data_IF_801137619503
#
_entry.id   IF_801137619503
#
_cell.length_a   1.000
_cell.length_b   1.000
_cell.length_c   1.000
_cell.angle_alpha   90.00
_cell.angle_beta   90.00
_cell.angle_gamma   90.00
#
_symmetry.space_group_name_H-M   'P 1'
#
loop_
_entity.id
_entity.type
_entity.pdbx_description
1 polymer ?
#
# COMPACT_ATOMS: atom_id res chain seq x y z
N UNK A 1 19.94 -8.09 -1.65
CA UNK A 1 18.76 -8.27 -0.48
C UNK A 1 18.09 -8.46 -0.85
N UNK A 2 17.28 -9.57 -1.03
CA UNK A 2 15.87 -10.13 -0.79
C UNK A 2 14.66 -9.61 -0.35
N UNK A 3 13.41 -9.66 -1.55
CA UNK A 3 12.35 -10.00 0.17
C UNK A 3 12.03 -11.11 0.95
N UNK A 4 12.48 -11.95 0.53
CA UNK A 4 13.02 -13.18 1.59
C UNK A 4 13.41 -13.24 2.75
N UNK A 5 14.09 -12.21 2.50
CA UNK A 5 15.31 -11.49 3.96
C UNK A 5 14.01 -11.16 4.88
N UNK A 6 13.66 -9.91 3.74
CA UNK A 6 12.98 -8.47 4.77
C UNK A 6 11.57 -9.63 5.30
N UNK A 7 11.04 -10.22 4.35
CA UNK A 7 10.06 -11.56 4.99
C UNK A 7 10.04 -11.65 6.71
N UNK A 8 11.54 -12.78 6.30
CA UNK A 8 12.08 -13.04 7.58
C UNK A 8 11.86 -12.53 8.53
N UNK A 9 12.67 -10.99 8.95
CA UNK A 9 12.71 -9.80 9.38
C UNK A 9 11.42 -9.53 10.10
N UNK A 10 10.50 -9.58 9.07
CA UNK A 10 8.94 -9.16 9.71
C UNK A 10 8.15 -10.18 10.43
N UNK A 11 8.77 -11.31 10.03
CA UNK A 11 7.94 -12.88 10.58
C UNK A 11 8.08 -12.74 12.10
N UNK A 12 10.19 -12.46 12.39
CA UNK A 12 10.65 -12.58 13.67
C UNK A 12 9.89 -11.60 14.36
N UNK A 13 9.32 -10.09 14.17
CA UNK A 13 8.73 -9.26 14.52
C UNK A 13 7.63 -9.52 14.79
N UNK A 14 6.57 -9.99 14.11
CA UNK A 14 5.60 -10.35 13.87
C UNK A 14 5.24 -11.32 14.91
N UNK A 15 5.97 -12.09 15.14
CA UNK A 15 5.73 -13.54 16.01
C UNK A 15 5.67 -12.68 17.59
N UNK A 16 6.41 -11.50 17.73
CA UNK A 16 6.05 -11.54 19.38
C UNK A 16 4.80 -10.74 19.37
N UNK A 17 4.31 -10.20 18.51
CA UNK A 17 2.77 -9.63 18.63
C UNK A 17 1.68 -9.84 18.44
N UNK A 18 1.71 -11.22 17.59
CA UNK A 18 0.44 -11.56 17.28
C UNK A 18 0.36 -12.75 18.05
N UNK A 19 -0.94 -13.03 18.67
CA UNK A 19 -1.27 -14.41 19.44
C UNK A 19 -1.91 -15.70 17.71
N UNK A 20 -1.29 -16.44 17.81
CA UNK A 20 -1.41 -17.48 16.80
C UNK A 20 -2.73 -18.25 17.13
N UNK A 21 -3.03 -18.42 18.25
CA UNK A 21 -4.96 -18.53 18.35
C UNK A 21 -5.59 -17.75 17.83
N UNK A 22 -5.45 -16.59 17.65
CA UNK A 22 -6.32 -15.73 16.99
C UNK A 22 -7.30 -16.17 15.53
N UNK A 23 -8.38 -16.06 15.96
CA UNK A 23 -9.16 -16.80 14.79
C UNK A 23 -9.76 -15.44 13.56
N UNK A 24 -8.69 -14.69 13.46
CA UNK A 24 -8.65 -13.21 12.75
C UNK A 24 -8.72 -14.08 11.16
N UNK A 25 -9.33 -13.17 10.53
CA UNK A 25 -9.20 -13.26 9.00
C UNK A 25 -7.77 -12.53 8.32
N UNK A 26 -7.34 -12.97 8.12
CA UNK A 26 -5.42 -13.53 7.58
C UNK A 26 -5.64 -12.27 6.14
N UNK A 27 -6.89 -12.93 5.69
CA UNK A 27 -6.97 -12.61 3.86
C UNK A 27 -7.34 -11.22 4.12
N UNK A 28 -8.77 -10.90 5.20
CA UNK A 28 -9.32 -9.42 5.33
C UNK A 28 -7.87 -8.68 5.75
N UNK A 29 -7.07 -8.84 6.75
CA UNK A 29 -6.32 -8.09 7.05
C UNK A 29 -5.12 -7.91 6.40
N UNK A 30 -4.45 -8.81 5.57
CA UNK A 30 -3.91 -8.68 4.16
C UNK A 30 -4.36 -7.51 3.05
N UNK A 31 -5.76 -7.62 2.81
CA UNK A 31 -6.75 -6.61 1.67
C UNK A 31 -6.72 -5.15 2.70
N UNK A 32 -6.62 -5.08 4.06
CA UNK A 32 -6.87 -3.46 4.84
C UNK A 32 -4.91 -2.91 4.50
N UNK A 33 -4.18 -3.85 4.34
CA UNK A 33 -2.46 -3.82 4.53
C UNK A 33 -2.34 -3.22 3.02
N UNK A 34 -2.99 -3.71 1.82
CA UNK A 34 -3.27 -3.21 0.55
C UNK A 34 -3.24 -1.59 0.48
N UNK A 35 -4.83 -1.25 0.95
CA UNK A 35 -5.69 -0.30 0.89
C UNK A 35 -4.69 0.79 1.93
N UNK A 36 -4.13 0.88 2.80
CA UNK A 36 -3.17 1.05 3.28
C UNK A 36 -2.09 1.80 2.59
N UNK A 37 -1.16 0.49 1.40
CA UNK A 37 -0.22 1.04 1.03
C UNK A 37 -0.90 2.19 -0.16
N UNK A 38 -1.77 1.32 -0.70
CA UNK A 38 -2.11 2.81 -1.97
C UNK A 38 -2.21 4.06 -1.92
N UNK A 39 -2.49 4.48 -0.06
CA UNK A 39 -2.59 5.46 0.65
C UNK A 39 -1.08 6.10 0.76
N UNK A 40 -0.18 5.57 1.38
CA UNK A 40 1.25 5.81 1.41
C UNK A 40 1.65 6.24 -0.37
N UNK A 41 1.73 4.87 -1.36
CA UNK A 41 2.34 5.42 -2.69
C UNK A 41 1.18 6.65 -3.05
N UNK A 42 0.14 7.15 -2.69
CA UNK A 42 -0.48 8.35 -3.63
C UNK A 42 -0.05 9.62 -2.64
N UNK A 43 0.39 8.93 -1.20
CA UNK A 43 1.50 10.18 -0.28
C UNK A 43 2.71 10.70 -0.86
N UNK A 44 3.36 9.31 -1.09
CA UNK A 44 4.81 9.82 -1.88
C UNK A 44 5.21 10.15 -3.54
N UNK A 45 3.90 9.72 -4.15
CA UNK A 45 3.89 10.93 -5.10
C UNK A 45 3.36 12.27 -5.43
N UNK A 46 2.77 12.65 -4.58
CA UNK A 46 2.47 13.97 -4.23
C UNK A 46 3.37 14.35 -3.61
N UNK A 47 4.04 13.87 -2.58
CA UNK A 47 5.09 14.13 -1.94
C UNK A 47 6.71 15.01 -3.18
N UNK A 48 6.86 13.94 -3.84
CA UNK A 48 8.07 13.69 -5.02
C UNK A 48 7.75 14.64 -6.36
N UNK A 49 6.33 14.83 -6.16
CA UNK A 49 5.85 15.47 -7.63
C UNK A 49 6.11 17.08 -7.69
N UNK A 50 6.19 17.73 -6.13
CA UNK A 50 6.47 19.06 -5.48
C UNK A 50 5.40 19.16 -5.97
N UNK A 51 4.12 18.64 -5.96
CA UNK A 51 2.31 19.97 -5.92
C UNK A 51 2.84 20.28 -4.61
N UNK A 52 2.17 21.95 -4.12
CA UNK A 52 2.05 22.43 -3.19
C UNK A 52 0.83 22.32 -2.30
N UNK A 53 0.52 21.06 -2.17
CA UNK A 53 -0.06 20.97 -1.14
C UNK A 53 0.04 19.57 -0.40
N UNK A 54 -0.33 19.45 0.53
CA UNK A 54 -0.36 18.50 2.08
C UNK A 54 -0.28 17.00 1.63
N UNK A 55 0.35 16.27 1.72
CA UNK A 55 0.32 14.61 1.50
C UNK A 55 -0.41 14.32 2.24
N UNK A 56 -1.15 14.82 3.50
CA UNK A 56 -1.78 13.98 4.30
C UNK A 56 -3.51 14.44 4.18
N UNK A 57 -3.96 15.49 2.76
CA UNK A 57 -4.93 15.75 2.09
C UNK A 57 -5.72 14.53 1.52
N UNK A 58 -6.71 13.96 2.38
CA UNK A 58 -7.42 13.23 1.92
C UNK A 58 -8.19 13.23 0.45
N UNK A 59 -8.46 14.28 0.41
CA UNK A 59 -9.22 14.54 -1.16
C UNK A 59 -7.70 14.05 -2.42
N UNK A 60 -6.69 14.81 -1.64
CA UNK A 60 -5.57 14.96 -3.13
C UNK A 60 -5.14 13.35 -3.32
N UNK A 61 -5.42 13.09 -2.23
CA UNK A 61 -4.64 11.01 -2.19
C UNK A 61 -5.86 10.81 -2.93
N UNK A 62 -7.37 10.26 -2.51
CA UNK A 62 -8.31 9.57 -3.44
C UNK A 62 -8.26 10.60 -4.99
N UNK A 63 -8.01 11.91 -5.32
CA UNK A 63 -7.76 12.21 -6.59
C UNK A 63 -6.73 11.41 -7.09
N UNK A 64 -5.72 11.31 -6.71
CA UNK A 64 -4.05 10.52 -7.45
C UNK A 64 -4.51 9.13 -7.40
N UNK A 65 -5.39 8.55 -6.89
CA UNK A 65 -6.02 6.82 -6.36
C UNK A 65 -6.69 6.89 -7.67
N UNK A 66 -7.84 8.07 -7.90
CA UNK A 66 -8.72 7.65 -8.62
C UNK A 66 -8.02 8.20 -10.61
N UNK A 67 -7.04 9.19 -10.31
CA UNK A 67 -6.22 8.96 -11.83
C UNK A 67 -4.50 8.72 -11.86
N UNK A 68 -5.08 7.03 -11.23
CA UNK A 68 -3.76 6.67 -10.97
C UNK A 68 -2.65 6.56 -12.64
N UNK A 69 -3.74 5.90 -13.51
CA UNK A 69 -3.11 5.37 -14.86
C UNK A 69 -2.87 7.45 -15.65
N UNK A 70 -2.89 8.08 -15.06
CA UNK A 70 -2.23 9.63 -15.82
C UNK A 70 -1.28 10.04 -15.36
N UNK A 71 -0.70 9.24 -13.83
CA UNK A 71 0.23 9.85 -13.54
C UNK A 71 1.66 9.73 -14.48
N UNK A 72 2.39 11.26 -13.81
CA UNK A 72 3.95 10.85 -14.93
C UNK A 72 5.09 10.06 -14.23
N UNK A 73 4.57 9.19 -13.02
CA UNK A 73 5.80 8.47 -12.67
C UNK A 73 5.23 6.67 -12.59
N UNK A 74 6.35 6.59 -13.19
CA UNK A 74 6.53 4.82 -13.92
C UNK A 74 5.98 3.98 -12.99
N UNK A 75 6.86 4.48 -11.66
CA UNK A 75 6.97 3.34 -10.25
C UNK A 75 5.60 3.54 -9.95
N UNK A 76 5.38 4.82 -9.26
CA UNK A 76 4.18 4.85 -8.94
C UNK A 76 2.53 4.51 -9.30
N UNK A 77 2.41 4.68 -11.03
CA UNK A 77 1.54 3.96 -11.43
C UNK A 77 1.70 2.59 -11.65
N UNK A 78 2.79 1.86 -11.80
CA UNK A 78 2.69 0.59 -12.16
C UNK A 78 2.44 -0.38 -10.34
N UNK A 79 2.66 0.80 -9.51
CA UNK A 79 2.20 0.27 -7.92
C UNK A 79 0.75 -0.06 -7.63
N UNK A 80 0.00 1.40 -8.10
CA UNK A 80 -0.99 1.69 -7.97
C UNK A 80 -2.01 0.32 -8.43
N UNK A 81 -1.49 -0.15 -10.14
CA UNK A 81 -1.61 -0.91 -10.84
C UNK A 81 -1.75 -2.27 -10.64
N UNK A 82 -1.30 -2.77 -9.83
CA UNK A 82 -0.82 -3.63 -9.37
C UNK A 82 -1.62 -3.92 -8.13
N UNK A 83 -1.64 -2.91 -7.06
CA UNK A 83 -2.43 -3.46 -6.35
C UNK A 83 -3.86 -3.07 -6.37
N UNK A 84 -4.42 -2.14 -7.75
CA UNK A 84 -5.57 -2.83 -7.60
C UNK A 84 -6.52 -3.99 -8.04
N UNK A 85 -4.56 -4.46 -8.91
CA UNK A 85 -5.50 -6.38 -9.66
C UNK A 85 -5.63 -6.95 -8.27
N UNK A 86 -4.46 -6.81 -7.42
CA UNK A 86 -4.71 -7.39 -5.89
C UNK A 86 -5.67 -7.27 -5.61
N UNK A 87 -6.62 -6.13 -5.15
CA UNK A 87 -7.68 -5.84 -4.57
C UNK A 87 -8.72 -6.35 -4.99
N UNK A 88 -9.09 -6.21 -6.60
CA UNK A 88 -10.25 -6.60 -7.62
C UNK A 88 -10.24 -8.38 -7.37
N UNK A 89 -9.29 -9.06 -7.12
CA UNK A 89 -9.15 -10.53 -7.23
C UNK A 89 -9.74 -11.46 -6.32
N UNK A 90 -10.25 -10.47 -5.58
CA UNK A 90 -11.08 -11.36 -4.41
C UNK A 90 -10.51 -11.73 -3.14
N UNK A 91 -9.23 -10.90 -2.83
CA UNK A 91 -8.88 -10.76 -1.12
C UNK A 91 -9.32 -10.17 -0.03
#
# INVERSE_FOLDING_TARGET
MGVLKELTERLELGLTKYNHDDTRNWLHMAREEFLDAMIYIAADYIRVSGLEHDEGDNKLIMHVIDHYSDLDSAKHKMLLWNLFNLLNASI
#
